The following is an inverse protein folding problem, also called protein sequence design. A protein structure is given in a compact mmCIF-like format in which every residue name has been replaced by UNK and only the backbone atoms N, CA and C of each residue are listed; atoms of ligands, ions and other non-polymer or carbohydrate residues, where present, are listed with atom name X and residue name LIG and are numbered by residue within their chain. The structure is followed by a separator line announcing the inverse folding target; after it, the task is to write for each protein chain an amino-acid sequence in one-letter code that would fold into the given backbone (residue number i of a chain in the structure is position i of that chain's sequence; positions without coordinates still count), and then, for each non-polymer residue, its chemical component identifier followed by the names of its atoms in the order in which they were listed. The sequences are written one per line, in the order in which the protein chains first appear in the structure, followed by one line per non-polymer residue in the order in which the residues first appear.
data_IF_064860153059
#
_entry.id   IF_064860153059
#
_cell.length_a   1.000
_cell.length_b   1.000
_cell.length_c   1.000
_cell.angle_alpha   90.00
_cell.angle_beta   90.00
_cell.angle_gamma   90.00
#
_symmetry.space_group_name_H-M   'P 1'
#
loop_
_entity.id
_entity.type
_entity.pdbx_description
1 polymer ?
#
# COMPACT_ATOMS: atom_id res chain seq x y z
N UNK A 1 -7.21 7.09 0.65
CA UNK A 1 -5.93 6.42 0.29
C UNK A 1 -5.46 7.04 -1.20
N UNK A 2 -4.81 7.45 -0.73
CA UNK A 2 -3.55 7.76 -1.79
C UNK A 2 -3.10 6.84 -1.91
N UNK A 3 -1.49 6.97 -2.90
CA UNK A 3 -0.41 6.14 -2.95
C UNK A 3 0.66 6.59 -1.83
N UNK A 4 0.53 7.47 -1.22
CA UNK A 4 1.49 7.46 0.16
C UNK A 4 0.64 6.64 1.25
N UNK A 5 -0.66 7.10 1.14
CA UNK A 5 -1.39 6.40 2.52
C UNK A 5 -1.39 4.70 2.39
N UNK A 6 -1.28 4.15 1.24
CA UNK A 6 -1.35 3.00 0.32
C UNK A 6 0.37 2.41 1.27
N UNK A 7 1.00 2.66 0.80
CA UNK A 7 2.65 2.64 1.27
C UNK A 7 2.81 2.63 2.76
N UNK A 8 2.08 3.54 3.58
CA UNK A 8 1.83 2.94 5.15
C UNK A 8 0.88 2.33 5.39
N UNK A 9 0.12 1.80 4.58
CA UNK A 9 -0.93 0.49 5.63
C UNK A 9 -0.56 -0.24 4.89
N UNK A 10 0.21 -0.94 3.96
CA UNK A 10 0.99 -1.59 3.23
C UNK A 10 2.98 -2.18 4.30
N UNK A 11 3.08 -1.41 5.11
CA UNK A 11 4.11 -1.20 5.86
C UNK A 11 3.71 -1.75 7.37
N UNK A 12 2.88 -1.30 7.87
CA UNK A 12 1.90 -1.85 9.14
C UNK A 12 1.66 -3.46 8.86
N UNK A 13 0.71 -3.46 7.87
CA UNK A 13 0.48 -5.06 7.89
C UNK A 13 1.55 -5.95 7.35
N UNK A 14 2.52 -5.54 6.71
CA UNK A 14 3.88 -6.42 7.17
C UNK A 14 4.91 -6.26 8.30
N UNK A 15 4.34 -5.21 8.85
CA UNK A 15 4.84 -5.43 10.66
C UNK A 15 4.24 -6.08 11.35
N UNK A 16 2.67 -6.42 11.14
CA UNK A 16 1.89 -7.57 11.86
C UNK A 16 1.97 -8.54 11.50
N UNK A 17 2.43 -8.77 10.82
CA UNK A 17 2.87 -9.95 10.40
C UNK A 17 4.34 -10.63 10.87
N UNK A 18 5.17 -10.09 11.41
CA UNK A 18 6.61 -9.96 11.89
C UNK A 18 7.96 -10.04 10.43
N UNK A 19 7.10 -9.57 9.30
CA UNK A 19 7.82 -9.59 7.94
C UNK A 19 8.91 -8.70 8.35
N UNK A 20 10.30 -8.50 8.00
CA UNK A 20 11.38 -7.71 7.96
C UNK A 20 11.10 -7.31 6.08
N UNK A 21 11.32 -6.16 5.69
CA UNK A 21 11.60 -4.95 4.67
C UNK A 21 12.90 -6.27 3.88
N UNK A 22 13.77 -6.91 4.98
CA UNK A 22 14.82 -7.24 3.70
C UNK A 22 14.32 -9.29 3.54
N UNK A 23 13.53 -9.33 3.82
CA UNK A 23 12.68 -10.91 3.81
C UNK A 23 11.51 -11.02 2.69
N UNK A 24 10.91 -9.97 2.75
CA UNK A 24 9.79 -9.05 1.59
C UNK A 24 10.66 -9.25 -0.07
N UNK A 25 11.73 -8.60 0.52
CA UNK A 25 12.83 -8.19 -0.46
C UNK A 25 13.27 -9.35 -1.60
N UNK A 26 13.61 -10.23 -0.06
CA UNK A 26 14.03 -11.62 -1.05
C UNK A 26 12.85 -12.10 -1.48
N UNK A 27 11.91 -12.48 -0.75
CA UNK A 27 10.65 -13.39 -1.49
C UNK A 27 10.47 -12.85 -2.63
N UNK A 28 10.38 -11.50 -2.92
CA UNK A 28 9.57 -11.17 -3.84
C UNK A 28 10.60 -10.86 -5.45
N UNK A 29 12.00 -10.51 -4.72
CA UNK A 29 13.30 -10.58 -5.89
C UNK A 29 12.81 -8.87 -6.22
N UNK A 30 12.27 -8.03 -5.16
CA UNK A 30 12.00 -6.51 -4.86
C UNK A 30 13.53 -5.83 -4.28
N UNK A 31 14.12 -5.26 -4.20
CA UNK A 31 14.90 -4.32 -3.92
C UNK A 31 14.40 -4.15 -2.75
N UNK A 32 15.90 -4.05 -1.30
CA UNK A 32 15.09 -3.69 -0.11
C UNK A 32 15.13 -2.08 -0.36
N UNK A 33 15.31 -1.28 -1.07
CA UNK A 33 15.91 0.25 -1.20
C UNK A 33 14.42 0.30 -1.91
N UNK A 34 13.78 0.28 -2.61
CA UNK A 34 12.24 -0.20 -3.85
C UNK A 34 10.71 -0.51 -2.47
N UNK A 35 11.06 -1.12 -1.67
CA UNK A 35 10.49 -1.09 -0.30
C UNK A 35 10.72 -0.27 0.30
N UNK A 36 11.64 0.41 1.07
CA UNK A 36 11.74 1.07 2.30
C UNK A 36 11.06 1.97 1.55
N UNK A 37 11.56 2.45 0.15
CA UNK A 37 10.61 4.05 -0.68
C UNK A 37 9.56 4.15 -0.78
N UNK A 38 8.88 2.62 -1.29
CA UNK A 38 7.27 2.26 -1.13
C UNK A 38 7.06 3.13 0.36
N UNK A 39 7.43 2.09 1.08
CA UNK A 39 6.60 1.95 2.47
C UNK A 39 6.92 3.70 3.40
N UNK A 40 7.65 4.41 2.95
CA UNK A 40 8.23 5.69 3.62
C UNK A 40 7.63 6.75 2.64
N UNK A 41 6.94 6.48 1.46
CA UNK A 41 6.48 7.35 0.94
C UNK A 41 7.19 8.62 0.02
N UNK A 42 8.62 8.11 0.32
CA UNK A 42 9.68 8.83 -0.59
C UNK A 42 10.11 8.39 -2.21
N UNK A 43 9.43 7.67 -2.55
CA UNK A 43 9.72 7.29 -4.20
C UNK A 43 8.01 7.70 -5.02
N UNK A 44 8.09 7.84 -5.86
CA UNK A 44 6.66 7.83 -6.63
C UNK A 44 6.96 6.40 -7.87
N UNK A 45 8.15 6.08 -7.85
CA UNK A 45 8.19 5.12 -8.55
C UNK A 45 8.01 3.22 -8.84
N UNK A 46 7.42 3.26 -8.27
CA UNK A 46 7.62 1.61 -8.25
C UNK A 46 6.13 0.93 -8.93
N UNK A 47 6.32 0.07 -9.94
CA UNK A 47 5.62 0.14 -10.77
C UNK A 47 4.07 -0.56 -10.45
N UNK A 48 3.13 -0.76 -10.90
CA UNK A 48 1.91 -0.97 -10.57
C UNK A 48 2.11 -2.87 -10.12
N UNK A 49 3.00 -3.31 -11.08
CA UNK A 49 3.03 -5.33 -10.75
C UNK A 49 3.80 -5.42 -9.25
N UNK A 50 4.53 -4.47 -9.10
CA UNK A 50 5.35 -4.61 -7.96
C UNK A 50 4.82 -4.37 -6.44
N UNK A 51 3.93 -3.37 -6.55
CA UNK A 51 2.67 -3.47 -5.35
C UNK A 51 1.71 -4.49 -5.52
N UNK A 52 1.45 -4.74 -6.65
CA UNK A 52 0.07 -5.97 -6.70
C UNK A 52 0.93 -7.39 -6.07
N UNK A 53 2.11 -7.54 -6.24
CA UNK A 53 2.64 -8.47 -5.73
C UNK A 53 3.28 -8.11 -4.12
N UNK A 54 3.32 -7.05 -3.69
CA UNK A 54 3.58 -6.90 -2.24
C UNK A 54 2.00 -7.05 -1.58
N UNK A 55 1.43 -6.80 -2.02
CA UNK A 55 -0.26 -6.57 -1.28
C UNK A 55 -0.77 -8.18 -1.58
N UNK A 56 -0.24 -8.67 -2.56
CA UNK A 56 -0.89 -10.63 -2.54
C UNK A 56 -0.08 -11.43 -1.75
N UNK A 57 1.42 -11.06 -1.67
CA UNK A 57 2.55 -11.86 -0.49
C UNK A 57 1.86 -11.76 1.07
N UNK A 58 1.52 -10.48 1.21
CA UNK A 58 0.58 -9.72 2.56
C UNK A 58 -0.79 -10.89 2.48
N UNK A 59 -1.15 -11.50 1.66
CA UNK A 59 -2.36 -11.97 1.86
C UNK A 59 -3.29 -11.25 1.98
N UNK A 60 -3.49 -9.83 0.45
CA UNK A 60 -4.52 -9.33 0.38
C UNK A 60 -4.75 -9.12 -0.81
N UNK A 61 -5.75 -8.07 -1.23
CA UNK A 61 -6.36 -8.11 -2.72
C UNK A 61 -6.33 -6.88 -3.09
N UNK A 62 -6.57 -6.69 -4.33
CA UNK A 62 -6.82 -4.75 -4.75
C UNK A 62 -8.83 -5.14 -5.51
N UNK A 63 -9.18 -4.47 -4.99
CA UNK A 63 -10.77 -4.38 -5.39
C UNK A 63 -10.94 -3.30 -6.08
N UNK A 64 -11.62 -2.65 -7.14
CA UNK A 64 -12.08 -1.35 -7.85
C UNK A 64 -13.36 -1.57 -7.23
N UNK A 65 -13.69 -0.12 -6.77
CA UNK A 65 -15.01 0.30 -6.36
C UNK A 65 -15.17 1.68 -7.08
N UNK A 66 -16.49 1.52 -7.44
CA UNK A 66 -16.67 2.90 -7.92
C UNK A 66 -16.81 4.28 -7.51
N UNK A 67 -16.19 5.10 -7.81
CA UNK A 67 -16.09 6.44 -7.18
C UNK A 67 -17.28 6.68 -6.89
N UNK A 68 -17.32 7.07 -5.39
CA UNK A 68 -18.05 7.79 -4.79
C UNK A 68 -18.76 9.06 -5.01
N UNK A 69 -20.21 9.59 -5.01
CA UNK A 69 -20.28 10.67 -5.06
C UNK A 69 -19.49 11.92 -4.29
N UNK A 70 -19.27 12.92 -4.36
CA UNK A 70 -18.50 14.04 -3.49
C UNK A 70 -19.68 14.06 -2.80
N UNK A 71 -19.15 14.01 -1.37
CA UNK A 71 -20.11 14.06 -0.17
C UNK A 71 -20.43 15.65 -0.40
N UNK A 72 -21.86 15.86 0.00
CA UNK A 72 -22.34 17.07 -0.45
C UNK A 72 -22.25 17.90 1.36
N UNK A 73 -22.48 19.39 1.27
CA UNK A 73 -21.89 19.49 2.94
C UNK A 73 -22.92 19.10 3.90
N UNK A 74 -23.82 18.44 3.55
CA UNK A 74 -25.31 18.00 4.35
C UNK A 74 -24.83 16.34 4.55
N UNK A 75 -24.00 16.13 3.82
CA UNK A 75 -23.40 14.61 4.68
C UNK A 75 -22.25 14.86 5.28
N UNK A 76 -21.59 15.49 5.46
CA UNK A 76 -20.49 15.79 6.79
C UNK A 76 -20.72 16.37 7.73
N UNK A 77 -22.20 16.95 7.96
CA UNK A 77 -22.65 17.55 9.27
C UNK A 77 -23.37 16.82 9.52
N UNK A 78 -23.90 15.76 9.12
CA UNK A 78 -24.85 14.82 9.92
C UNK A 78 -23.98 13.46 9.93
N UNK A 79 -22.45 13.25 9.57
CA UNK A 79 -21.93 12.01 10.24
C UNK A 79 -21.38 12.02 11.22
#
# INVERSE_FOLDING_TARGET
MDFYELGKELAILRKNKNISQQTISKDLNISRATISNFESGTSFDIGLKKVLQIIDYLGYEINLKEKSPFPVFEDVVNG
#
